data_IF_650272259744
#
_entry.id   IF_650272259744
#
_cell.length_a   1.000
_cell.length_b   1.000
_cell.length_c   1.000
_cell.angle_alpha   90.00
_cell.angle_beta   90.00
_cell.angle_gamma   90.00
#
_symmetry.space_group_name_H-M   'P 1'
#
loop_
_entity.id
_entity.type
_entity.pdbx_description
1 polymer ?
#
# COMPACT_ATOMS: atom_id res chain seq x y z
N UNK A 1 -19.86 7.54 -11.22
CA UNK A 1 -18.63 8.81 -11.16
C UNK A 1 -17.71 7.29 -12.67
N UNK A 2 -17.72 7.94 -13.60
CA UNK A 2 -16.98 7.44 -14.66
C UNK A 2 -15.34 7.63 -14.54
N UNK A 3 -14.75 6.86 -13.98
CA UNK A 3 -12.73 6.53 -13.91
C UNK A 3 -13.02 6.13 -15.15
N UNK A 4 -11.51 7.83 -15.73
CA UNK A 4 -11.46 7.11 -16.80
C UNK A 4 -11.03 6.23 -17.30
N UNK A 5 -11.37 5.48 -18.32
CA UNK A 5 -10.73 3.97 -18.52
C UNK A 5 -9.25 3.45 -18.95
N UNK A 6 -8.53 4.56 -19.21
CA UNK A 6 -7.31 4.34 -19.00
C UNK A 6 -6.19 4.53 -18.14
N UNK A 7 -6.60 5.28 -16.97
CA UNK A 7 -5.66 5.25 -15.56
C UNK A 7 -5.58 4.05 -14.72
N UNK A 8 -7.25 3.35 -14.24
CA UNK A 8 -7.58 2.59 -13.78
C UNK A 8 -6.43 1.38 -14.80
N UNK A 9 -7.04 1.05 -15.76
CA UNK A 9 -6.13 0.06 -16.25
C UNK A 9 -5.01 -0.57 -16.64
N UNK A 10 -4.22 0.92 -16.35
CA UNK A 10 -2.83 0.57 -16.44
C UNK A 10 -2.55 0.41 -14.91
N UNK A 11 -3.03 1.18 -14.11
CA UNK A 11 -2.58 0.32 -12.47
C UNK A 11 -2.35 -1.19 -12.71
N UNK A 12 -3.95 -1.42 -12.37
CA UNK A 12 -4.10 -2.78 -12.49
C UNK A 12 -3.49 -3.52 -13.47
N UNK A 13 -2.61 -3.52 -14.23
CA UNK A 13 -1.86 -4.54 -15.05
C UNK A 13 -0.54 -4.08 -14.74
N UNK A 14 -0.38 -3.06 -14.03
CA UNK A 14 1.24 -2.74 -13.22
C UNK A 14 1.12 -2.67 -11.95
N UNK A 15 0.65 -3.65 -11.10
CA UNK A 15 0.41 -3.77 -9.36
C UNK A 15 1.95 -3.75 -9.15
N UNK A 16 3.16 -4.67 -9.62
CA UNK A 16 4.04 -4.39 -9.07
C UNK A 16 4.69 -3.04 -8.97
N UNK A 17 4.75 -2.54 -10.14
CA UNK A 17 5.58 -1.20 -9.80
C UNK A 17 4.79 -0.52 -9.18
N UNK A 18 3.22 -0.02 -8.69
CA UNK A 18 2.61 0.72 -7.85
C UNK A 18 2.67 0.16 -6.73
N UNK A 19 2.82 -1.40 -6.10
CA UNK A 19 3.61 -1.57 -4.92
C UNK A 19 5.49 -0.75 -4.58
N UNK A 20 5.83 -1.12 -5.45
CA UNK A 20 6.77 -0.26 -5.60
C UNK A 20 7.14 1.04 -5.54
N UNK A 21 6.02 1.70 -6.25
CA UNK A 21 6.23 3.44 -5.82
C UNK A 21 5.15 3.55 -4.62
N UNK A 22 4.06 3.06 -3.87
CA UNK A 22 3.48 3.35 -3.38
C UNK A 22 4.26 2.97 -1.77
N UNK A 23 5.33 1.95 -1.48
CA UNK A 23 6.09 1.48 -0.40
C UNK A 23 7.02 2.37 -0.77
N UNK A 24 7.70 3.17 -1.73
CA UNK A 24 8.47 4.16 -1.71
C UNK A 24 8.38 5.67 -1.46
N UNK A 25 7.25 5.81 -1.93
CA UNK A 25 6.57 7.26 -1.01
C UNK A 25 6.61 7.03 0.50
N UNK A 26 5.50 5.27 1.12
CA UNK A 26 5.53 5.31 2.87
C UNK A 26 7.01 5.33 3.06
N UNK A 27 7.94 4.74 2.82
CA UNK A 27 9.40 5.08 2.85
C UNK A 27 10.12 6.58 3.05
N UNK A 28 9.83 6.76 2.25
CA UNK A 28 10.39 8.65 2.04
C UNK A 28 9.41 9.56 2.86
N UNK A 29 8.24 9.53 3.11
CA UNK A 29 7.40 10.53 3.80
C UNK A 29 7.73 9.96 4.96
N UNK A 30 7.80 8.68 5.83
CA UNK A 30 8.36 8.31 7.16
C UNK A 30 9.55 8.38 7.67
N UNK A 31 10.84 8.72 7.03
CA UNK A 31 11.78 9.31 6.98
C UNK A 31 11.59 11.09 7.53
N UNK A 32 11.66 11.40 5.91
CA UNK A 32 10.61 12.93 5.82
C UNK A 32 10.15 13.00 7.76
N UNK A 33 9.07 12.36 7.75
CA UNK A 33 8.55 12.93 9.06
C UNK A 33 9.31 12.81 10.06
N UNK A 34 10.23 11.75 10.35
CA UNK A 34 11.13 11.94 11.64
C UNK A 34 11.88 12.63 11.43
N UNK A 35 12.65 13.10 10.34
CA UNK A 35 13.71 14.56 10.36
C UNK A 35 12.97 15.80 10.90
N UNK A 36 11.65 15.69 10.02
CA UNK A 36 11.05 17.22 10.41
C UNK A 36 10.63 17.03 11.81
N UNK A 37 10.88 16.01 12.67
CA UNK A 37 10.58 16.21 14.59
C UNK A 37 11.57 16.43 15.22
N UNK A 38 12.53 16.47 14.63
CA UNK A 38 13.41 16.29 15.21
C UNK A 38 14.33 15.13 15.75
N UNK A 39 14.06 13.98 15.31
CA UNK A 39 14.19 12.67 15.74
C UNK A 39 13.58 12.22 17.53
N UNK A 40 12.56 13.55 17.26
CA UNK A 40 12.08 13.14 18.70
C UNK A 40 10.87 12.31 18.82
N UNK A 41 10.68 11.62 17.46
CA UNK A 41 8.77 10.70 17.41
C UNK A 41 9.49 9.72 16.82
N UNK A 42 10.20 8.25 17.34
CA UNK A 42 10.75 7.06 16.57
C UNK A 42 9.40 6.46 15.75
N UNK A 43 8.30 6.88 16.36
CA UNK A 43 6.80 6.20 16.20
C UNK A 43 6.27 7.22 14.75
N UNK A 44 7.36 7.85 14.27
CA UNK A 44 7.06 8.71 12.84
C UNK A 44 7.81 7.75 11.67
N UNK A 45 8.33 7.11 11.98
CA UNK A 45 9.69 6.04 11.85
C UNK A 45 8.40 4.73 10.95
N UNK A 46 7.05 4.76 11.59
CA UNK A 46 6.42 3.23 11.43
C UNK A 46 5.58 3.13 9.83
N UNK A 47 5.44 4.25 9.46
CA UNK A 47 5.26 4.52 7.70
C UNK A 47 6.47 3.83 7.17
N UNK A 48 7.30 4.06 7.61
CA UNK A 48 8.60 3.57 6.63
C UNK A 48 8.93 2.20 6.68
N UNK A 49 9.02 1.44 7.87
CA UNK A 49 9.24 0.20 8.04
C UNK A 49 7.67 -0.74 7.19
N UNK A 50 6.98 -0.34 6.95
CA UNK A 50 5.44 -1.09 6.41
C UNK A 50 5.58 -0.35 4.77
N UNK A 51 6.20 0.73 4.67
CA UNK A 51 6.49 1.15 2.90
C UNK A 51 8.00 0.08 2.70
N UNK A 52 8.68 -0.26 3.22
CA UNK A 52 10.05 -1.28 3.48
C UNK A 52 9.15 -2.63 2.94
N UNK A 53 8.34 -3.02 3.61
CA UNK A 53 7.46 -4.22 3.96
C UNK A 53 6.83 -4.55 2.39
N UNK A 54 6.79 -3.24 1.82
CA UNK A 54 5.50 -3.35 0.57
C UNK A 54 6.37 -3.43 -0.82
N UNK A 55 7.20 -2.38 -0.36
CA UNK A 55 8.54 -2.10 -1.76
C UNK A 55 9.24 -3.63 -1.42
N UNK A 56 10.09 -4.51 -1.13
CA UNK A 56 10.53 -5.47 -1.18
C UNK A 56 10.16 -6.59 -2.26
N UNK A 57 8.77 -7.03 -1.58
CA UNK A 57 7.96 -7.77 -2.22
C UNK A 57 7.25 -7.44 -3.34
N UNK A 58 7.18 -5.92 -3.39
CA UNK A 58 6.91 -5.17 -4.55
C UNK A 58 7.61 -5.32 -5.89
N UNK A 59 8.63 -5.65 -5.54
CA UNK A 59 10.34 -5.25 -6.47
C UNK A 59 10.75 -6.93 -6.91
N UNK A 60 10.03 -7.95 -5.99
CA UNK A 60 10.44 -9.19 -6.20
C UNK A 60 9.61 -9.62 -7.27
N UNK A 61 8.23 -9.24 -6.90
CA UNK A 61 7.19 -9.10 -7.94
C UNK A 61 7.39 -8.57 -9.21
N UNK A 62 8.19 -7.69 -9.44
CA UNK A 62 8.32 -6.84 -10.49
C UNK A 62 9.69 -7.98 -11.43
N UNK A 63 10.25 -8.30 -10.48
CA UNK A 63 11.93 -8.81 -11.01
C UNK A 63 11.55 -10.71 -11.97
N UNK A 64 10.75 -11.33 -10.76
CA UNK A 64 10.69 -12.61 -11.18
C UNK A 64 9.12 -12.90 -11.31
N UNK A 65 8.54 -12.80 -12.35
CA UNK A 65 7.27 -13.06 -12.62
C UNK A 65 6.10 -14.29 -12.41
N UNK A 66 7.28 -15.45 -12.66
CA UNK A 66 6.90 -16.86 -11.57
C UNK A 66 6.33 -16.68 -10.24
N UNK A 67 7.20 -15.90 -9.48
CA UNK A 67 6.99 -15.34 -8.01
C UNK A 67 5.76 -14.63 -7.65
N UNK A 68 5.12 -13.56 -8.42
CA UNK A 68 4.65 -12.59 -8.29
C UNK A 68 3.06 -12.78 -7.66
N UNK A 69 2.90 -13.46 -7.82
CA UNK A 69 1.10 -14.02 -7.44
C UNK A 69 1.79 -14.14 -5.77
N UNK A 70 2.64 -15.04 -5.41
CA UNK A 70 2.64 -14.60 -3.96
C UNK A 70 3.36 -13.82 -3.06
N UNK A 71 4.68 -12.92 -4.04
CA UNK A 71 4.69 -11.51 -3.97
C UNK A 71 3.77 -10.83 -3.59
N UNK A 72 2.74 -10.87 -4.41
CA UNK A 72 1.72 -9.81 -4.47
C UNK A 72 0.77 -9.91 -3.33
N UNK A 73 0.72 -11.22 -2.69
CA UNK A 73 -0.37 -11.75 -1.90
C UNK A 73 0.56 -11.29 -0.38
N UNK A 74 2.06 -11.27 -0.26
CA UNK A 74 2.50 -10.66 0.64
C UNK A 74 2.53 -8.93 1.28
N UNK A 75 2.55 -8.10 -0.30
CA UNK A 75 2.44 -6.89 -0.48
C UNK A 75 1.05 -6.74 0.34
N UNK A 76 0.10 -7.45 0.09
CA UNK A 76 -1.46 -7.22 0.47
C UNK A 76 -1.55 -7.02 1.80
N UNK A 77 -1.03 -7.97 2.56
CA UNK A 77 -0.90 -8.79 3.71
C UNK A 77 -0.39 -7.48 4.56
N UNK A 78 1.03 -6.84 4.28
CA UNK A 78 1.59 -5.66 4.63
C UNK A 78 0.60 -4.09 4.88
N UNK A 79 -0.04 -4.31 3.67
CA UNK A 79 -0.85 -3.59 3.14
C UNK A 79 -2.20 -3.41 4.76
N UNK A 80 -2.77 -4.62 4.92
CA UNK A 80 -3.39 -4.72 5.60
C UNK A 80 -2.88 -4.31 6.81
N UNK A 81 -1.91 -5.17 7.37
CA UNK A 81 -1.76 -4.65 9.07
C UNK A 81 -0.64 -3.69 9.10
N UNK A 82 -0.57 -2.80 8.13
CA UNK A 82 -0.56 -1.54 7.74
C UNK A 82 -1.66 -0.14 8.54
N UNK A 83 -2.94 -1.15 7.89
CA UNK A 83 -4.24 -0.15 8.30
C UNK A 83 -4.86 -0.91 9.65
N UNK A 84 -4.56 -2.33 9.94
CA UNK A 84 -4.34 -2.40 11.34
C UNK A 84 -3.78 -1.83 12.47
N UNK A 85 -2.66 -1.41 11.99
CA UNK A 85 -1.55 -1.01 12.71
C UNK A 85 -1.62 0.77 12.67
N UNK A 86 -2.41 0.88 12.21
CA UNK A 86 -3.06 2.97 12.28
C UNK A 86 -4.54 2.96 12.42
N UNK A 87 -5.13 1.95 12.64
CA UNK A 87 -6.50 2.58 13.26
C UNK A 87 -6.76 2.73 14.43
N UNK A 88 -5.90 2.52 15.76
CA UNK A 88 -5.60 3.97 16.58
C UNK A 88 -5.46 4.80 16.69
N UNK A 89 -4.72 5.68 15.23
CA UNK A 89 -4.91 6.44 14.80
C UNK A 89 -6.39 7.95 14.79
N UNK A 90 -7.13 7.00 14.02
CA UNK A 90 -9.03 7.55 13.86
C UNK A 90 -9.48 7.86 15.50
N UNK A 91 -9.01 7.30 16.51
CA UNK A 91 -9.14 7.15 17.84
C UNK A 91 -8.70 8.39 18.35
N UNK A 92 -7.36 8.55 17.83
CA UNK A 92 -6.36 9.44 18.08
C UNK A 92 -7.09 11.19 18.20
N UNK A 93 -7.58 11.00 16.55
CA UNK A 93 -8.00 12.15 16.26
C UNK A 93 -9.42 12.33 16.82
N UNK A 94 -10.20 11.50 16.86
CA UNK A 94 -11.14 12.11 17.43
C UNK A 94 -11.45 11.98 19.26
N UNK A 95 -10.39 11.94 19.71
CA UNK A 95 -9.59 12.39 20.99
C UNK A 95 -8.98 13.61 21.00
N UNK A 96 -9.01 14.51 19.86
CA UNK A 96 -8.43 15.75 19.41
C UNK A 96 -6.97 15.75 19.39
N UNK A 97 -6.25 14.28 19.21
CA UNK A 97 -4.68 14.18 20.04
C UNK A 97 -3.63 14.50 18.38
N UNK A 98 -3.68 15.47 17.96
CA UNK A 98 -3.05 15.75 16.55
C UNK A 98 -1.41 15.97 16.82
N UNK A 99 -1.04 14.94 17.73
CA UNK A 99 0.33 14.73 17.81
C UNK A 99 0.90 14.45 16.30
N UNK A 100 2.09 14.20 15.72
CA UNK A 100 2.79 13.47 14.50
C UNK A 100 2.90 12.47 14.16
N UNK A 101 2.52 11.77 15.27
CA UNK A 101 2.88 10.13 15.28
C UNK A 101 1.40 9.58 14.63
N UNK A 102 0.31 10.58 15.08
CA UNK A 102 -0.93 10.09 14.96
C UNK A 102 -1.24 11.03 13.52
N UNK A 103 -0.68 11.61 12.87
CA UNK A 103 -0.30 11.96 11.56
C UNK A 103 -0.22 11.17 10.44
N UNK A 104 1.04 10.65 11.03
CA UNK A 104 1.98 9.94 10.40
C UNK A 104 1.21 8.37 10.28
N UNK A 105 0.47 8.18 11.41
CA UNK A 105 -0.10 7.06 11.14
C UNK A 105 -1.50 7.15 10.23
N UNK A 106 -2.52 7.91 10.55
CA UNK A 106 -3.45 8.46 9.69
C UNK A 106 -2.88 8.75 8.12
N UNK A 107 -1.56 8.78 7.83
CA UNK A 107 -1.04 9.07 6.66
C UNK A 107 -0.76 7.61 6.12
N UNK A 108 -0.45 6.65 6.65
CA UNK A 108 -0.18 5.52 6.84
C UNK A 108 -1.64 4.63 6.39
N UNK A 109 -2.72 4.98 7.29
CA UNK A 109 -4.15 4.62 7.02
C UNK A 109 -4.45 4.58 5.71
N UNK A 110 -4.47 5.72 5.02
CA UNK A 110 -4.87 6.35 4.00
C UNK A 110 -4.24 5.62 2.74
N UNK A 111 -3.05 5.70 2.64
CA UNK A 111 -2.23 5.03 1.48
C UNK A 111 -2.38 3.09 1.63
N UNK A 112 -2.26 2.96 2.53
CA UNK A 112 -2.45 1.57 2.61
C UNK A 112 -3.66 1.14 2.00
N UNK A 113 -4.78 2.17 2.79
CA UNK A 113 -5.87 1.73 2.51
C UNK A 113 -6.45 1.85 1.11
N UNK A 114 -6.01 2.71 0.16
CA UNK A 114 -6.06 2.84 -1.23
C UNK A 114 -5.33 1.39 -2.29
N UNK A 115 -4.19 1.51 -1.39
CA UNK A 115 -3.34 0.41 -1.77
C UNK A 115 -3.96 -0.50 -1.78
N UNK A 116 -4.62 -1.14 -0.69
CA UNK A 116 -5.55 -2.58 -0.84
C UNK A 116 -6.67 -2.29 -1.30
N UNK A 117 -7.26 -1.48 -1.66
CA UNK A 117 -8.30 -1.64 -2.41
C UNK A 117 -7.83 -1.69 -4.11
N UNK A 118 -7.06 -1.28 -4.75
CA UNK A 118 -6.10 -1.34 -5.55
C UNK A 118 -5.73 -2.93 -5.45
N UNK A 119 -5.33 -3.40 -4.99
CA UNK A 119 -5.13 -5.32 -4.84
C UNK A 119 -6.07 -5.87 -4.70
N UNK A 120 -7.20 -5.85 -4.33
CA UNK A 120 -8.12 -6.16 -4.32
C UNK A 120 -9.11 -6.21 -5.72
N UNK A 121 -9.01 -5.34 -6.59
CA UNK A 121 -9.65 -4.57 -7.52
C UNK A 121 -8.68 -5.78 -9.00
N UNK A 122 -7.21 -5.76 -8.72
CA UNK A 122 -6.83 -6.15 -9.62
C UNK A 122 -6.66 -7.64 -9.27
N UNK A 123 -6.76 -8.30 -7.98
CA UNK A 123 -6.77 -9.78 -8.00
C UNK A 123 -8.18 -10.46 -8.91
N UNK A 124 -9.42 -9.39 -8.39
CA UNK A 124 -10.59 -9.44 -9.37
C UNK A 124 -10.32 -9.57 -10.74
N UNK A 125 -10.07 -8.74 -11.12
CA UNK A 125 -9.89 -8.30 -12.76
C UNK A 125 -8.71 -9.83 -13.27
N UNK A 126 -7.57 -10.19 -12.86
CA UNK A 126 -7.51 -11.69 -12.82
C UNK A 126 -8.21 -12.28 -13.00
N UNK A 127 -8.84 -12.77 -11.82
CA UNK A 127 -9.98 -13.73 -11.72
C UNK A 127 -10.94 -14.12 -12.94
N UNK A 128 -11.53 -12.55 -13.65
CA UNK A 128 -12.38 -12.56 -14.76
C UNK A 128 -11.56 -13.08 -15.77
N UNK A 129 -10.39 -12.62 -15.75
CA UNK A 129 -9.81 -12.32 -17.53
C UNK A 129 -9.52 -14.08 -17.42
N UNK A 130 -9.39 -15.31 -16.09
CA UNK A 130 -8.73 -16.46 -16.32
C UNK A 130 -10.76 -17.67 -16.54
N UNK A 131 -11.58 -16.80 -15.75
CA UNK A 131 -12.90 -17.18 -16.38
C UNK A 131 -13.31 -16.83 -17.67
N UNK A 132 -12.96 -15.74 -18.72
CA UNK A 132 -13.05 -15.62 -20.08
C UNK A 132 -12.52 -16.67 -20.67
N UNK A 133 -11.23 -16.48 -20.39
CA UNK A 133 -9.94 -17.92 -20.85
C UNK A 133 -10.44 -18.89 -21.18
N UNK A 134 -11.41 -19.59 -20.36
CA UNK A 134 -11.84 -21.06 -19.74
C UNK A 134 -13.37 -20.87 -20.47
N UNK A 135 -13.33 -19.94 -20.63
CA UNK A 135 -14.60 -20.29 -21.53
C UNK A 135 -14.54 -19.74 -23.15
N UNK A 136 -13.39 -18.82 -23.52
CA UNK A 136 -12.74 -19.45 -24.95
C UNK A 136 -12.19 -20.30 -24.98
N UNK A 137 -12.24 -21.53 -24.43
CA UNK A 137 -11.58 -22.71 -25.38
C UNK A 137 -12.61 -23.74 -24.76
#
# INVERSE_FOLDING_TARGET
>A
MEEKPGNISWILSNMPLVAIIEGGFLALFGVFAYLYSGQSSFTALIPSIFGLGILIPGYVAYSNPGVAKHAMHVTAVFGLLGILGSLDSILGFLDGKYSLANISKGVLLIICGEYLYFCILSFRAARIKREQEALQK
#
